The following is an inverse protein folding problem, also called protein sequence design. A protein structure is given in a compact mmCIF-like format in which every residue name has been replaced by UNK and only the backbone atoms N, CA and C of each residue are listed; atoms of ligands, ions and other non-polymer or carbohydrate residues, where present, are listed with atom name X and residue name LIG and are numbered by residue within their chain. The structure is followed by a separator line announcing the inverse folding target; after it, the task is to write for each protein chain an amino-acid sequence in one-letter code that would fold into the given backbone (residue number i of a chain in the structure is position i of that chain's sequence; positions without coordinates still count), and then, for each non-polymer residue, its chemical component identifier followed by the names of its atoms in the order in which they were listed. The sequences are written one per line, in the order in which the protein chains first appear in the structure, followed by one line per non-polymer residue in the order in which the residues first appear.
data_IF_196145798484
#
_entry.id   IF_196145798484
#
_cell.length_a   1.000
_cell.length_b   1.000
_cell.length_c   1.000
_cell.angle_alpha   90.00
_cell.angle_beta   90.00
_cell.angle_gamma   90.00
#
_symmetry.space_group_name_H-M   'P 1'
#
loop_
_entity.id
_entity.type
_entity.pdbx_description
1 polymer ?
#
# COMPACT_ATOMS: atom_id res chain seq x y z
N UNK A 1 22.36 7.46 -7.19
CA UNK A 1 21.16 7.76 -7.55
C UNK A 1 20.10 7.62 -6.57
N UNK A 2 19.62 8.97 -6.29
CA UNK A 2 18.63 9.26 -5.38
C UNK A 2 17.00 8.98 -5.70
N UNK A 3 16.49 8.26 -4.83
CA UNK A 3 15.39 7.56 -5.04
C UNK A 3 14.30 8.82 -4.68
N UNK A 4 13.68 8.94 -5.51
CA UNK A 4 12.53 10.11 -5.09
C UNK A 4 11.51 9.47 -3.94
N UNK A 5 11.15 10.50 -2.92
CA UNK A 5 9.87 10.33 -2.16
C UNK A 5 9.10 9.76 -2.77
N UNK A 6 8.56 10.43 -3.71
CA UNK A 6 7.33 10.20 -4.34
C UNK A 6 7.08 8.74 -4.94
N UNK A 7 8.17 7.77 -4.69
CA UNK A 7 8.51 6.36 -5.17
C UNK A 7 8.17 5.26 -3.79
N UNK A 8 8.63 5.93 -2.57
CA UNK A 8 8.49 5.37 -1.55
C UNK A 8 7.42 5.22 -0.79
N UNK A 9 6.18 5.75 -1.72
CA UNK A 9 5.20 5.72 -0.80
C UNK A 9 4.05 5.32 -1.90
N UNK A 10 2.56 5.16 -1.25
CA UNK A 10 1.73 4.76 -2.23
C UNK A 10 1.40 5.68 -2.85
N UNK A 11 0.79 5.66 -4.19
CA UNK A 11 0.51 6.74 -5.30
C UNK A 11 -0.61 6.66 -4.79
N UNK A 12 -1.07 7.90 -5.56
CA UNK A 12 -2.93 8.61 -5.26
C UNK A 12 -4.04 7.73 -5.83
N UNK A 13 -3.29 6.94 -7.43
CA UNK A 13 -3.73 6.05 -7.96
C UNK A 13 -4.18 4.75 -7.19
N UNK A 14 -2.98 4.57 -6.39
CA UNK A 14 -3.01 3.23 -5.60
C UNK A 14 -4.11 3.74 -4.52
N UNK A 15 -4.11 4.60 -3.69
CA UNK A 15 -4.94 4.83 -2.64
C UNK A 15 -5.93 4.90 -3.24
N UNK A 16 -6.58 5.76 -4.23
CA UNK A 16 -8.45 5.29 -4.85
C UNK A 16 -8.56 4.04 -5.26
N UNK A 17 -7.47 2.96 -5.38
CA UNK A 17 -8.21 1.53 -5.56
C UNK A 17 -8.25 0.74 -4.27
N UNK A 18 -7.68 1.19 -3.35
CA UNK A 18 -7.88 0.78 -1.88
C UNK A 18 -9.06 1.18 -1.07
N UNK A 19 -9.49 2.78 -1.43
CA UNK A 19 -10.75 3.15 -1.12
C UNK A 19 -11.90 2.35 -2.02
N UNK A 20 -11.77 2.10 -3.23
CA UNK A 20 -12.96 1.46 -3.92
C UNK A 20 -13.10 0.41 -3.37
N UNK A 21 -11.91 -0.52 -2.61
CA UNK A 21 -12.38 -1.89 -1.96
C UNK A 21 -12.64 -1.78 -0.71
N UNK A 22 -13.17 -0.63 0.08
CA UNK A 22 -13.52 -0.60 1.03
C UNK A 22 -12.21 -0.39 2.29
N UNK A 23 -11.20 0.24 1.64
CA UNK A 23 -10.14 0.83 2.60
C UNK A 23 -10.04 1.47 2.80
N UNK A 24 -9.12 2.47 3.38
CA UNK A 24 -8.39 3.77 3.47
C UNK A 24 -7.54 3.92 4.90
N UNK A 25 -6.47 4.97 4.51
CA UNK A 25 -5.46 4.98 5.34
C UNK A 25 -5.17 5.39 6.60
N UNK A 26 -6.41 6.05 7.31
CA UNK A 26 -6.84 7.05 8.60
C UNK A 26 -6.09 7.58 8.92
N UNK A 27 -5.66 7.86 10.04
CA UNK A 27 -4.86 9.63 10.66
C UNK A 27 -3.34 8.90 11.19
N UNK A 28 -3.12 7.59 11.23
CA UNK A 28 -1.53 7.06 12.19
C UNK A 28 -0.55 7.52 10.62
N UNK A 29 -0.46 8.14 9.40
CA UNK A 29 0.12 8.49 8.51
C UNK A 29 1.28 9.07 8.55
N UNK A 30 2.93 9.21 7.84
CA UNK A 30 3.82 9.86 8.50
C UNK A 30 3.60 11.07 7.41
N UNK A 31 3.15 10.90 6.18
CA UNK A 31 3.12 11.58 4.97
C UNK A 31 1.15 11.49 4.40
N UNK A 32 1.48 12.88 3.53
CA UNK A 32 0.25 12.86 2.79
C UNK A 32 0.80 13.66 1.10
N UNK A 33 -0.52 13.35 0.39
CA UNK A 33 -0.40 13.62 -0.61
C UNK A 33 -1.39 14.90 -0.47
N UNK A 34 -0.85 16.35 -0.91
CA UNK A 34 -1.68 17.98 -1.23
C UNK A 34 -1.52 18.31 -2.61
N UNK A 35 -2.69 18.93 -2.89
CA UNK A 35 -2.43 19.41 -4.38
C UNK A 35 -1.84 20.92 -3.84
N UNK A 36 -1.09 21.33 -4.98
CA UNK A 36 -0.55 22.91 -4.59
C UNK A 36 -0.71 23.32 -5.77
N UNK A 37 -2.13 24.41 -5.16
CA UNK A 37 -2.93 25.28 -6.11
C UNK A 37 -1.88 26.26 -7.18
N UNK A 38 -0.67 26.41 -6.51
CA UNK A 38 -0.15 27.67 -7.17
C UNK A 38 0.69 26.78 -8.47
N UNK A 39 1.55 25.65 -7.95
CA UNK A 39 2.21 24.67 -9.02
C UNK A 39 1.29 24.00 -10.11
N UNK A 40 -0.11 23.54 -9.54
CA UNK A 40 -1.00 22.80 -10.32
C UNK A 40 -0.36 20.91 -10.06
N UNK A 41 0.24 20.99 -9.05
CA UNK A 41 0.70 19.74 -8.98
C UNK A 41 0.46 19.04 -7.55
N UNK A 42 0.66 17.66 -6.72
CA UNK A 42 0.38 16.84 -6.17
C UNK A 42 2.00 16.64 -5.64
N UNK A 43 1.94 17.22 -4.58
CA UNK A 43 3.08 17.21 -3.35
C UNK A 43 2.93 16.23 -2.40
N UNK A 44 4.21 15.50 -1.90
CA UNK A 44 4.03 15.02 -0.48
C UNK A 44 4.74 15.75 0.54
N UNK A 45 4.20 15.26 1.47
CA UNK A 45 4.16 17.00 2.71
C UNK A 45 3.95 15.91 3.90
N UNK A 46 5.03 16.19 4.87
CA UNK A 46 4.84 15.55 6.31
C UNK A 46 3.17 15.51 7.01
N UNK A 47 2.72 14.83 7.58
CA UNK A 47 1.29 14.60 7.84
C UNK A 47 1.02 15.86 8.92
N UNK A 48 1.72 15.77 9.47
CA UNK A 48 1.28 17.14 10.49
C UNK A 48 1.46 18.54 9.78
N UNK A 49 1.84 18.78 8.62
CA UNK A 49 1.95 20.28 8.22
C UNK A 49 0.77 20.47 7.82
N UNK A 50 0.18 21.81 8.26
CA UNK A 50 -1.38 22.61 8.16
C UNK A 50 -0.83 22.82 6.50
N UNK A 51 -1.84 22.49 5.87
CA UNK A 51 -1.95 22.81 4.24
C UNK A 51 -3.35 23.29 3.77
N UNK A 52 -3.25 24.45 2.84
CA UNK A 52 -4.41 25.21 2.60
C UNK A 52 -4.51 24.45 0.90
N UNK A 53 -5.56 23.66 0.34
CA UNK A 53 -5.51 23.12 -0.82
C UNK A 53 -7.37 23.28 -1.30
N UNK A 54 -7.21 23.55 -2.55
CA UNK A 54 -8.24 23.61 -3.60
C UNK A 54 -9.23 21.81 -3.52
N UNK A 55 -8.45 20.93 -2.68
CA UNK A 55 -8.48 19.52 -3.24
C UNK A 55 -8.15 18.71 -2.11
N UNK A 56 -9.24 18.06 -1.90
CA UNK A 56 -8.57 17.08 0.01
C UNK A 56 -7.42 16.58 -0.37
N UNK A 57 -7.11 16.56 1.01
CA UNK A 57 -5.45 15.36 1.44
C UNK A 57 -6.34 14.51 0.74
N UNK A 58 -4.62 13.28 0.99
CA UNK A 58 -5.08 11.86 0.69
C UNK A 58 -3.73 11.42 1.57
N UNK A 59 -3.71 11.00 2.95
CA UNK A 59 -2.97 10.23 3.70
C UNK A 59 -2.18 9.30 2.54
N UNK A 60 -0.81 9.11 3.18
CA UNK A 60 -0.12 7.59 2.05
C UNK A 60 0.22 7.05 3.21
N UNK A 61 0.73 5.81 2.84
CA UNK A 61 1.77 4.93 3.35
C UNK A 61 3.41 4.39 2.63
N UNK A 62 4.28 4.30 3.57
CA UNK A 62 5.01 3.72 3.19
C UNK A 62 5.00 2.45 3.23
N UNK A 63 6.30 1.46 2.54
CA UNK A 63 6.07 -0.07 2.53
C UNK A 63 5.64 -0.51 4.05
N UNK A 64 6.84 0.45 5.04
CA UNK A 64 6.90 -0.58 6.37
C UNK A 64 5.34 -0.36 7.28
N UNK A 65 4.94 1.41 6.73
CA UNK A 65 3.38 1.62 8.01
C UNK A 65 2.52 0.82 6.97
N UNK A 66 2.17 0.24 5.32
CA UNK A 66 1.73 -0.35 5.09
C UNK A 66 1.73 -1.92 5.51
N UNK A 67 2.43 -2.41 5.65
CA UNK A 67 2.61 -4.00 6.21
C UNK A 67 2.22 -4.37 7.62
N UNK A 68 2.40 -3.17 8.26
CA UNK A 68 2.31 -3.07 9.53
C UNK A 68 0.51 -2.78 9.89
N UNK A 69 -0.03 -2.32 8.88
CA UNK A 69 -1.84 -2.43 8.75
C UNK A 69 -2.23 -3.63 8.16
N UNK A 70 -1.68 -4.34 7.06
CA UNK A 70 -1.75 -5.62 6.87
C UNK A 70 -2.07 -6.57 7.89
N UNK A 71 -3.32 -7.30 7.75
CA UNK A 71 -3.09 -8.61 8.52
C UNK A 71 -2.04 -9.36 8.58
N UNK A 72 -1.78 -10.40 9.28
CA UNK A 72 -0.45 -11.74 9.26
C UNK A 72 -1.46 -12.37 8.71
N UNK A 73 -2.16 -12.54 8.83
CA UNK A 73 -2.91 -14.29 8.62
C UNK A 73 -4.07 -14.03 8.50
N UNK A 74 -5.02 -14.55 7.28
CA UNK A 74 -6.38 -14.50 6.92
C UNK A 74 -6.61 -15.88 6.73
N UNK A 75 -7.94 -15.66 6.91
CA UNK A 75 -8.80 -17.11 6.99
C UNK A 75 -9.39 -17.07 5.74
N UNK A 76 -10.02 -18.07 4.36
CA UNK A 76 -10.50 -18.18 3.02
C UNK A 76 -10.72 -19.36 3.11
N UNK A 77 -11.74 -20.27 2.81
CA UNK A 77 -11.98 -21.43 2.20
C UNK A 77 -11.44 -22.46 3.55
N UNK A 78 -11.69 -22.09 4.96
CA UNK A 78 -11.57 -23.07 5.85
C UNK A 78 -10.12 -23.21 6.45
N UNK A 79 -8.75 -22.28 5.78
CA UNK A 79 -7.72 -22.52 5.31
C UNK A 79 -6.85 -21.13 5.89
N UNK A 80 -5.74 -21.09 6.99
CA UNK A 80 -5.19 -20.04 7.42
C UNK A 80 -4.03 -19.50 6.83
N UNK A 81 -4.34 -18.46 5.76
CA UNK A 81 -3.57 -17.69 5.20
C UNK A 81 -2.20 -16.92 5.58
N UNK A 82 -1.28 -17.15 5.43
CA UNK A 82 0.03 -16.76 6.33
C UNK A 82 0.89 -15.27 5.48
N UNK A 83 0.89 -14.28 6.27
CA UNK A 83 1.66 -13.48 5.39
C UNK A 83 3.16 -13.49 5.48
N UNK A 84 3.96 -13.99 4.01
CA UNK A 84 4.91 -14.41 3.59
C UNK A 84 5.67 -13.12 2.72
N UNK A 85 6.58 -12.47 3.41
CA UNK A 85 7.26 -11.81 2.87
C UNK A 85 9.01 -12.22 2.18
N UNK A 86 9.38 -11.61 0.58
CA UNK A 86 11.18 -12.71 0.48
C UNK A 86 11.58 -10.55 -0.26
N UNK A 87 12.58 -10.92 0.22
CA UNK A 87 13.66 -9.76 -0.81
C UNK A 87 14.19 -10.78 -1.40
N UNK A 88 14.60 -10.67 -2.92
CA UNK A 88 15.13 -11.16 -4.25
C UNK A 88 16.33 -10.32 -4.36
N UNK A 89 17.48 -10.87 -5.54
CA UNK A 89 18.34 -9.83 -5.43
C UNK A 89 17.69 -8.77 -6.22
N UNK A 90 16.07 -8.99 -6.98
CA UNK A 90 15.83 -7.88 -7.88
C UNK A 90 14.84 -7.85 -7.62
N UNK A 91 14.18 -7.58 -6.62
CA UNK A 91 12.63 -7.08 -6.36
C UNK A 91 12.40 -7.85 -4.71
N UNK A 92 11.32 -7.38 -4.26
CA UNK A 92 10.35 -8.52 -3.54
C UNK A 92 9.38 -9.30 -3.80
N UNK A 93 9.12 -9.95 -3.13
CA UNK A 93 7.75 -11.07 -3.29
C UNK A 93 6.85 -10.53 -1.90
N UNK A 94 5.32 -10.22 -2.01
CA UNK A 94 4.78 -10.67 -0.42
C UNK A 94 3.72 -11.05 -0.89
N UNK A 95 3.11 -12.51 -0.46
CA UNK A 95 1.53 -13.08 -1.01
C UNK A 95 1.43 -13.58 0.17
N UNK A 96 0.11 -14.24 0.58
CA UNK A 96 -0.33 -14.59 1.96
C UNK A 96 -0.03 -16.74 1.63
N UNK A 97 0.51 -16.91 2.19
CA UNK A 97 0.53 -18.96 1.96
C UNK A 97 -0.28 -19.66 2.87
N UNK A 98 -1.02 -20.93 2.42
CA UNK A 98 -1.11 -22.03 3.06
C UNK A 98 -0.69 -23.09 2.33
N UNK A 99 0.61 -23.77 2.24
CA UNK A 99 0.51 -24.64 1.16
C UNK A 99 -0.02 -25.79 0.85
N UNK A 100 0.04 -25.93 -0.29
CA UNK A 100 0.51 -25.85 -1.36
C UNK A 100 -0.27 -24.23 -2.24
N UNK A 101 -1.17 -23.72 -1.61
CA UNK A 101 -2.12 -22.29 -2.01
C UNK A 101 -1.26 -21.25 -1.78
N UNK A 102 -1.52 -20.21 -2.55
CA UNK A 102 -1.41 -18.79 -2.31
C UNK A 102 -2.25 -17.90 -2.54
N UNK A 103 -2.78 -17.01 -1.99
CA UNK A 103 -3.27 -15.81 -2.21
C UNK A 103 -2.23 -14.47 -2.77
N UNK A 104 -2.30 -13.68 -3.58
CA UNK A 104 -2.01 -13.07 -4.30
C UNK A 104 -0.62 -13.91 -5.37
N UNK A 105 0.67 -13.11 -5.31
CA UNK A 105 1.48 -13.74 -6.30
C UNK A 105 2.85 -13.99 -6.20
N UNK A 106 3.32 -14.83 -5.89
CA UNK A 106 4.37 -15.36 -6.11
C UNK A 106 5.88 -14.93 -7.26
N UNK A 107 5.31 -14.01 -7.78
CA UNK A 107 6.05 -12.92 -8.77
C UNK A 107 6.63 -12.08 -7.88
N UNK A 108 8.31 -11.97 -8.63
CA UNK A 108 8.59 -10.42 -7.90
C UNK A 108 8.30 -9.07 -8.58
N UNK A 109 8.46 -8.14 -7.58
CA UNK A 109 7.96 -7.08 -7.84
C UNK A 109 8.82 -6.12 -7.74
N UNK A 110 9.29 -5.00 -8.77
CA UNK A 110 10.44 -4.28 -8.22
C UNK A 110 10.55 -3.63 -7.10
N UNK A 111 9.68 -3.70 -6.16
CA UNK A 111 9.87 -3.01 -4.71
C UNK A 111 8.99 -3.87 -4.01
N UNK A 112 9.29 -3.84 -2.23
CA UNK A 112 8.15 -4.40 -1.73
C UNK A 112 7.38 -3.41 -1.34
N UNK A 113 6.78 -2.28 -1.48
CA UNK A 113 5.63 -1.70 -1.48
C UNK A 113 4.61 -1.94 -2.67
N UNK A 114 5.06 -2.11 -3.36
CA UNK A 114 4.20 -2.66 -5.23
C UNK A 114 4.25 -4.38 -4.40
N UNK A 115 4.82 -4.92 -3.98
CA UNK A 115 4.94 -5.96 -4.17
C UNK A 115 3.61 -6.34 -2.55
N UNK A 116 3.85 -5.96 -1.97
CA UNK A 116 2.91 -5.44 -0.37
C UNK A 116 1.52 -5.13 -1.26
N UNK A 117 1.64 -3.67 -1.60
CA UNK A 117 0.17 -3.37 -2.54
C UNK A 117 -0.66 -4.09 -2.94
N UNK A 118 -0.07 -4.89 -3.99
CA UNK A 118 -0.65 -6.08 -4.60
C UNK A 118 -1.38 -7.26 -3.82
N UNK A 119 -0.66 -7.57 -2.99
CA UNK A 119 -0.81 -8.35 -2.26
C UNK A 119 -1.93 -8.34 -0.59
N UNK A 120 -2.27 -6.62 -0.22
CA UNK A 120 -3.19 -6.41 0.48
C UNK A 120 -4.08 -5.98 -0.65
N UNK A 121 -4.08 -5.70 -2.07
CA UNK A 121 -4.98 -5.52 -2.75
C UNK A 121 -6.02 -7.27 -2.98
N UNK A 122 -4.97 -7.90 -3.12
CA UNK A 122 -5.99 -9.23 -2.81
C UNK A 122 -7.01 -9.60 -1.71
N UNK A 123 -6.24 -9.67 -1.00
CA UNK A 123 -6.73 -9.67 0.33
C UNK A 123 -8.05 -9.02 0.72
N UNK A 124 -8.45 -7.85 -0.05
CA UNK A 124 -9.14 -6.93 0.40
C UNK A 124 -10.29 -7.30 -1.14
N UNK A 125 -10.16 -7.83 -1.82
CA UNK A 125 -10.64 -8.30 -2.68
C UNK A 125 -11.65 -9.42 -2.78
N UNK A 126 -10.91 -10.50 -1.81
CA UNK A 126 -11.82 -11.71 -1.28
C UNK A 126 -12.59 -11.09 -0.23
N UNK A 127 -12.61 -10.30 0.50
CA UNK A 127 -13.39 -9.22 1.73
C UNK A 127 -15.10 -8.71 0.89
N UNK A 128 -14.71 -8.24 0.10
CA UNK A 128 -15.49 -7.62 -0.97
C UNK A 128 -16.76 -8.69 -1.49
N UNK A 129 -16.02 -9.50 -1.55
CA UNK A 129 -17.17 -10.66 -2.16
C UNK A 129 -18.19 -11.02 -1.20
#
# INVERSE_FOLDING_TARGET
MVTSLRTLVLSRAQLRKLRTLGWSVGVNASLKWVYCDLSHRWELVPWENSVTSSKPVMNTLTATELLERMPRSVQHDGKTYRLYLELKQRGAVACYTCYPDTIGSEMPRPTLLAAAYDAFVEILKLKAK
#
